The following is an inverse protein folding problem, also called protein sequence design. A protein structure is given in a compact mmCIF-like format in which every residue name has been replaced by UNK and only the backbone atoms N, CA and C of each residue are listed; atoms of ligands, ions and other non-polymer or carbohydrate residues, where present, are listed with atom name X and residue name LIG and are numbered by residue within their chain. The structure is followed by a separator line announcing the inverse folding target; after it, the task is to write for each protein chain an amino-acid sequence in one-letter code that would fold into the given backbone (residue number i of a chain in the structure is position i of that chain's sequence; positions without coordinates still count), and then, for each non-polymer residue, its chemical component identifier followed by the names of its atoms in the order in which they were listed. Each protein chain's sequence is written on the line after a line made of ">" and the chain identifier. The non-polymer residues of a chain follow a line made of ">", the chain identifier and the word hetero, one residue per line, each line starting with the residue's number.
data_IF_134815713594
#
_entry.id   IF_134815713594
#
_cell.length_a   1.000
_cell.length_b   1.000
_cell.length_c   1.000
_cell.angle_alpha   90.00
_cell.angle_beta   90.00
_cell.angle_gamma   90.00
#
_symmetry.space_group_name_H-M   'P 1'
#
loop_
_entity.id
_entity.type
_entity.pdbx_description
1 polymer ?
#
# COMPACT_ATOMS: atom_id res chain seq x y z
N UNK A 1 -27.60 -13.99 -23.44
CA UNK A 1 -26.89 -14.32 -22.50
C UNK A 1 -25.52 -14.16 -22.92
N UNK A 2 -24.98 -13.32 -22.32
CA UNK A 2 -23.64 -12.92 -22.88
C UNK A 2 -23.04 -14.29 -23.20
N UNK A 3 -21.81 -14.20 -24.56
CA UNK A 3 -21.17 -15.12 -24.26
C UNK A 3 -20.18 -14.90 -24.28
N UNK A 4 -18.80 -16.25 -24.33
CA UNK A 4 -17.13 -16.04 -24.40
C UNK A 4 -16.53 -15.55 -25.42
N UNK A 5 -15.53 -14.31 -25.35
CA UNK A 5 -14.81 -14.10 -26.51
C UNK A 5 -13.72 -14.97 -26.37
N UNK A 6 -13.44 -15.61 -27.35
CA UNK A 6 -12.20 -16.83 -27.15
C UNK A 6 -11.06 -17.20 -28.15
N UNK A 7 -10.16 -16.96 -27.70
CA UNK A 7 -8.51 -17.04 -28.79
C UNK A 7 -8.06 -17.79 -28.36
N UNK A 8 -8.16 -19.58 -29.21
CA UNK A 8 -7.77 -20.45 -28.59
C UNK A 8 -6.46 -20.36 -29.86
N UNK A 9 -5.43 -21.09 -29.20
CA UNK A 9 -4.04 -21.10 -30.32
C UNK A 9 -3.87 -19.97 -31.40
N UNK A 10 -3.96 -18.98 -31.25
CA UNK A 10 -4.80 -17.73 -31.30
C UNK A 10 -3.01 -16.96 -31.59
N UNK A 11 -2.59 -16.75 -32.68
CA UNK A 11 -1.58 -15.54 -33.34
C UNK A 11 -2.17 -14.30 -33.88
N UNK A 12 -1.92 -13.35 -32.69
CA UNK A 12 -2.68 -12.04 -32.96
C UNK A 12 -1.43 -11.02 -32.97
N UNK A 13 -1.02 -10.49 -34.64
CA UNK A 13 0.05 -9.73 -34.85
C UNK A 13 -0.31 -8.40 -35.18
N UNK A 14 0.01 -7.28 -35.10
CA UNK A 14 -0.15 -5.62 -35.84
C UNK A 14 0.77 -4.48 -35.34
N UNK A 15 2.40 -5.10 -35.61
CA UNK A 15 3.55 -4.48 -34.91
C UNK A 15 3.20 -3.37 -35.23
N UNK A 16 3.21 -2.25 -33.64
CA UNK A 16 2.60 -0.78 -33.97
C UNK A 16 1.70 -0.32 -34.28
N UNK A 17 0.36 -0.90 -34.31
CA UNK A 17 -1.04 -0.91 -34.30
C UNK A 17 -1.68 -1.87 -33.53
N UNK A 18 -3.35 -1.46 -33.62
CA UNK A 18 -3.88 -2.50 -32.44
C UNK A 18 -4.28 -4.07 -33.10
N UNK A 19 -3.72 -4.87 -32.12
CA UNK A 19 -3.86 -5.94 -32.53
C UNK A 19 -5.08 -6.72 -32.11
N UNK A 20 -5.47 -6.07 -30.89
CA UNK A 20 -6.88 -6.73 -30.47
C UNK A 20 -7.90 -5.60 -30.22
N UNK A 21 -8.91 -4.63 -30.45
CA UNK A 21 -9.77 -3.83 -29.92
C UNK A 21 -10.85 -4.63 -29.24
N UNK A 22 -11.33 -4.89 -27.87
CA UNK A 22 -12.75 -5.23 -27.12
C UNK A 22 -13.00 -4.25 -26.50
N UNK A 23 -12.34 -3.08 -26.77
CA UNK A 23 -13.30 -1.45 -26.37
C UNK A 23 -14.72 -1.43 -26.06
N UNK A 24 -15.06 -1.55 -25.06
CA UNK A 24 -16.95 -1.08 -24.95
C UNK A 24 -17.87 -2.39 -24.79
N UNK A 25 -16.76 -3.22 -25.24
CA UNK A 25 -17.67 -5.03 -24.89
C UNK A 25 -18.32 -5.70 -23.78
N UNK A 26 -19.16 -5.58 -23.52
CA UNK A 26 -19.61 -6.83 -22.49
C UNK A 26 -19.43 -8.23 -23.13
N UNK A 27 -18.86 -8.98 -22.67
CA UNK A 27 -19.29 -10.80 -22.49
C UNK A 27 -19.09 -11.51 -21.07
N UNK A 28 -19.87 -12.66 -21.32
CA UNK A 28 -19.46 -13.71 -20.21
C UNK A 28 -17.76 -13.49 -19.57
N UNK A 29 -17.00 -13.85 -20.81
CA UNK A 29 -15.85 -14.26 -20.26
C UNK A 29 -15.03 -13.50 -21.53
N UNK A 30 -13.49 -13.38 -21.44
CA UNK A 30 -12.36 -13.24 -22.65
C UNK A 30 -11.51 -14.08 -22.21
N UNK A 31 -11.52 -14.90 -23.24
CA UNK A 31 -9.89 -15.74 -23.20
C UNK A 31 -9.00 -15.75 -24.35
N UNK A 32 -7.45 -15.58 -23.68
CA UNK A 32 -6.64 -15.90 -24.67
C UNK A 32 -5.91 -17.62 -24.05
N UNK A 33 -6.51 -18.26 -24.44
CA UNK A 33 -6.07 -19.83 -24.26
C UNK A 33 -4.68 -20.37 -24.66
N UNK A 34 -3.77 -20.90 -24.34
CA UNK A 34 -2.56 -21.40 -25.17
C UNK A 34 -2.27 -20.03 -26.45
N UNK A 35 -2.35 -19.03 -26.73
CA UNK A 35 -2.39 -18.02 -27.33
C UNK A 35 -0.60 -17.76 -27.42
N UNK A 36 -0.51 -17.22 -28.48
CA UNK A 36 0.87 -16.89 -28.69
C UNK A 36 1.37 -15.49 -27.79
N UNK A 37 1.86 -14.70 -27.46
CA UNK A 37 2.70 -13.94 -27.02
C UNK A 37 1.72 -12.61 -28.06
N UNK A 38 1.11 -11.85 -27.86
CA UNK A 38 0.44 -10.61 -28.76
C UNK A 38 1.20 -9.97 -29.19
N UNK A 39 1.57 -9.51 -30.69
CA UNK A 39 2.68 -8.25 -31.39
C UNK A 39 1.45 -7.51 -31.62
N UNK A 40 1.58 -6.06 -31.11
CA UNK A 40 1.17 -5.13 -31.11
C UNK A 40 -0.11 -4.15 -29.74
N UNK A 41 -0.84 -3.75 -29.87
CA UNK A 41 -1.04 -3.16 -28.84
C UNK A 41 -3.07 -4.01 -28.65
N UNK A 42 -3.18 -4.64 -26.96
CA UNK A 42 -4.44 -4.68 -26.87
C UNK A 42 -5.35 -3.24 -26.27
N UNK A 43 -6.47 -3.29 -26.62
CA UNK A 43 -7.43 -2.32 -26.26
C UNK A 43 -8.28 -2.65 -25.67
N UNK A 44 -8.84 -2.62 -24.35
CA UNK A 44 -10.18 -2.87 -23.60
C UNK A 44 -10.41 -2.04 -22.97
N UNK A 45 -10.50 -0.74 -22.94
CA UNK A 45 -11.30 0.68 -22.45
C UNK A 45 -12.86 0.20 -22.27
N UNK A 46 -13.44 0.29 -21.15
CA UNK A 46 -15.00 0.20 -21.36
C UNK A 46 -15.19 -1.05 -21.26
N UNK A 47 -14.26 -2.18 -21.18
CA UNK A 47 -14.99 -3.92 -21.96
C UNK A 47 -15.13 -3.87 -19.83
N UNK A 48 -16.52 -4.85 -20.12
CA UNK A 48 -17.11 -6.02 -18.98
C UNK A 48 -17.02 -7.18 -19.38
N UNK A 49 -16.11 -8.09 -17.95
CA UNK A 49 -16.17 -9.57 -18.20
C UNK A 49 -16.63 -10.01 -17.04
N UNK A 50 -17.18 -10.87 -16.91
CA UNK A 50 -16.87 -11.59 -15.89
C UNK A 50 -15.54 -12.48 -15.45
N UNK A 51 -14.93 -12.91 -16.36
CA UNK A 51 -13.93 -13.56 -16.38
C UNK A 51 -12.95 -13.42 -17.32
N UNK A 52 -11.70 -12.98 -17.04
CA UNK A 52 -10.82 -12.83 -18.21
C UNK A 52 -9.45 -13.70 -18.07
N UNK A 53 -9.56 -14.69 -18.93
CA UNK A 53 -8.63 -15.77 -18.84
C UNK A 53 -7.36 -15.57 -19.43
N UNK A 54 -6.32 -15.40 -18.97
CA UNK A 54 -4.98 -15.07 -19.88
C UNK A 54 -3.75 -15.39 -18.74
N UNK A 55 -2.81 -15.68 -19.49
CA UNK A 55 -1.63 -16.00 -18.87
C UNK A 55 -0.44 -14.30 -18.70
N UNK A 56 0.03 -14.29 -17.95
CA UNK A 56 0.62 -12.91 -18.15
C UNK A 56 1.53 -12.52 -19.30
N UNK A 57 2.47 -13.69 -19.65
CA UNK A 57 2.83 -14.32 -20.97
C UNK A 57 2.50 -13.79 -22.42
N UNK A 58 0.81 -13.74 -22.40
CA UNK A 58 -0.04 -13.16 -23.70
C UNK A 58 0.02 -12.24 -23.74
N UNK A 59 0.26 -10.89 -22.99
CA UNK A 59 0.00 -9.63 -23.10
C UNK A 59 1.09 -9.35 -23.75
N UNK A 60 0.97 -7.74 -24.48
CA UNK A 60 1.68 -7.68 -25.22
C UNK A 60 2.34 -6.31 -24.24
N UNK A 61 3.19 -5.35 -24.72
CA UNK A 61 4.01 -4.50 -24.17
C UNK A 61 3.12 -3.31 -23.82
N UNK A 62 2.40 -3.13 -24.58
CA UNK A 62 1.22 -1.92 -24.36
C UNK A 62 -0.21 -2.58 -24.34
N UNK A 63 -1.26 -2.12 -23.27
CA UNK A 63 -2.06 -2.01 -23.36
C UNK A 63 -3.17 -1.09 -22.53
N UNK A 64 -4.48 -0.89 -22.98
CA UNK A 64 -4.73 0.16 -22.66
C UNK A 64 -6.20 -0.62 -21.75
N UNK A 65 -6.38 -0.60 -20.46
CA UNK A 65 -7.13 -1.07 -19.62
C UNK A 65 -8.31 0.01 -18.44
N UNK A 66 -8.13 0.77 -19.14
CA UNK A 66 -9.04 2.01 -18.42
C UNK A 66 -10.31 2.04 -18.42
N UNK A 67 -11.39 1.93 -16.85
CA UNK A 67 -12.94 0.99 -17.24
C UNK A 67 -12.64 -0.24 -17.38
N UNK A 68 -11.59 -1.14 -17.77
CA UNK A 68 -12.07 -2.57 -17.61
C UNK A 68 -12.63 -2.82 -16.88
N UNK A 69 -13.90 -3.33 -16.49
CA UNK A 69 -14.59 -4.28 -15.27
C UNK A 69 -14.35 -5.98 -15.66
N UNK A 70 -13.77 -6.60 -14.20
CA UNK A 70 -14.22 -8.01 -14.66
C UNK A 70 -14.35 -8.71 -12.68
N UNK A 71 -15.01 -9.98 -12.98
CA UNK A 71 -14.93 -10.12 -11.43
C UNK A 71 -13.44 -11.18 -10.96
N UNK A 72 -13.13 -11.89 -11.94
CA UNK A 72 -12.42 -12.94 -11.84
C UNK A 72 -11.24 -12.73 -12.81
N UNK A 73 -10.17 -13.12 -12.38
CA UNK A 73 -8.56 -13.77 -13.06
C UNK A 73 -8.56 -14.82 -13.25
N UNK A 74 -8.48 -15.55 -14.30
CA UNK A 74 -7.88 -16.87 -14.73
C UNK A 74 -6.78 -17.00 -15.25
N UNK A 75 -5.44 -17.92 -15.18
CA UNK A 75 -5.36 -18.67 -13.93
C UNK A 75 -4.86 -17.88 -12.46
N UNK A 76 -5.14 -18.56 -11.41
CA UNK A 76 -5.29 -17.44 -10.48
C UNK A 76 -3.33 -17.61 -9.78
N UNK A 77 -3.70 -16.17 -9.93
CA UNK A 77 -2.02 -15.97 -9.88
C UNK A 77 -1.39 -14.94 -8.59
N UNK A 78 -0.09 -14.97 -8.10
CA UNK A 78 0.00 -13.84 -7.09
C UNK A 78 0.06 -12.18 -8.18
N UNK A 79 -0.34 -11.42 -7.03
CA UNK A 79 -0.69 -9.91 -7.51
C UNK A 79 0.60 -9.45 -7.84
N UNK A 80 1.89 -9.66 -7.91
CA UNK A 80 3.15 -9.44 -8.63
C UNK A 80 2.95 -9.90 -9.57
N UNK A 81 2.58 -10.90 -9.87
CA UNK A 81 2.76 -11.45 -11.31
C UNK A 81 1.65 -10.62 -12.42
N UNK A 82 0.76 -9.84 -11.97
CA UNK A 82 -0.75 -9.15 -12.62
C UNK A 82 -0.39 -7.65 -12.32
N UNK A 83 0.43 -7.21 -11.19
CA UNK A 83 1.05 -6.02 -11.36
C UNK A 83 1.84 -5.06 -12.63
N UNK A 84 2.49 -6.40 -13.25
CA UNK A 84 3.67 -5.96 -14.07
C UNK A 84 2.68 -5.41 -15.63
N UNK A 85 1.40 -6.18 -15.68
CA UNK A 85 0.39 -5.70 -16.64
C UNK A 85 -0.05 -3.95 -16.42
N UNK A 86 -0.39 -3.65 -15.20
CA UNK A 86 -0.64 -2.80 -14.81
C UNK A 86 0.12 -1.55 -15.29
N UNK A 87 1.76 -1.56 -15.85
CA UNK A 87 2.57 -0.64 -15.43
C UNK A 87 2.90 -0.21 -17.00
N UNK A 88 1.95 -1.06 -18.02
CA UNK A 88 1.93 -1.33 -19.43
C UNK A 88 1.29 -0.67 -20.19
N UNK A 89 -0.05 0.48 -19.24
CA UNK A 89 -0.76 0.94 -19.67
C UNK A 89 -0.42 2.01 -20.19
N UNK A 90 -1.02 2.07 -21.70
CA UNK A 90 -0.59 3.48 -22.44
C UNK A 90 -0.96 4.87 -22.10
N UNK A 91 -2.23 4.83 -20.95
CA UNK A 91 -2.36 5.76 -20.11
C UNK A 91 -1.62 6.30 -18.71
N UNK A 92 -0.30 5.27 -18.87
CA UNK A 92 0.24 5.47 -17.27
C UNK A 92 0.08 5.09 -16.30
N UNK A 93 -0.12 5.84 -15.17
CA UNK A 93 -1.09 5.27 -14.12
C UNK A 93 -2.45 5.54 -13.94
N UNK A 94 -3.28 3.91 -14.32
CA UNK A 94 -4.93 4.23 -13.86
C UNK A 94 -5.25 3.86 -12.87
N UNK A 95 -5.47 4.37 -12.09
CA UNK A 95 -6.01 4.40 -10.39
C UNK A 95 -7.30 2.89 -10.52
N UNK A 96 -8.51 3.08 -11.34
CA UNK A 96 -9.39 2.52 -11.48
C UNK A 96 -9.09 0.71 -11.63
N UNK A 97 -7.76 0.45 -13.07
CA UNK A 97 -6.90 -0.94 -13.22
C UNK A 97 -7.00 -1.64 -11.88
N UNK A 98 -5.83 -0.83 -10.73
CA UNK A 98 -5.73 -1.27 -9.65
C UNK A 98 -6.38 -1.44 -8.76
N UNK A 99 -7.70 -0.77 -8.30
CA UNK A 99 -8.72 -1.00 -7.56
C UNK A 99 -9.76 -2.13 -8.09
N UNK A 100 -9.88 -2.18 -9.26
CA UNK A 100 -10.39 -3.61 -9.77
C UNK A 100 -9.66 -4.91 -9.91
N UNK A 101 -8.32 -4.93 -9.71
CA UNK A 101 -7.43 -6.08 -9.73
C UNK A 101 -7.37 -6.05 -8.20
N UNK A 102 -7.16 -5.05 -7.34
CA UNK A 102 -7.35 -5.16 -5.74
C UNK A 102 -8.68 -5.98 -5.55
N UNK A 103 -10.24 -5.86 -6.24
CA UNK A 103 -11.68 -6.30 -5.80
C UNK A 103 -11.72 -7.79 -6.32
N UNK A 104 -10.85 -8.13 -7.68
CA UNK A 104 -10.99 -9.52 -8.08
C UNK A 104 -10.41 -10.12 -6.85
N UNK A 105 -9.62 -10.06 -5.99
CA UNK A 105 -8.54 -10.75 -5.36
C UNK A 105 -9.81 -11.07 -3.62
N UNK A 106 -10.25 -9.75 -3.48
CA UNK A 106 -11.03 -9.86 -2.22
C UNK A 106 -12.76 -11.06 -2.61
N UNK A 107 -12.66 -10.78 -3.75
CA UNK A 107 -13.55 -11.58 -4.03
C UNK A 107 -13.38 -13.30 -4.10
N UNK A 108 -12.54 -13.42 -4.13
CA UNK A 108 -12.06 -15.05 -4.33
C UNK A 108 -11.49 -15.22 -2.41
N UNK A 109 -11.39 -13.92 -1.57
CA UNK A 109 -10.87 -13.93 0.08
C UNK A 109 -9.82 -14.25 0.06
N UNK A 110 -8.85 -13.26 -1.18
CA UNK A 110 -7.75 -13.54 -1.21
C UNK A 110 -7.10 -11.73 -1.04
N UNK A 111 -6.98 -11.63 0.89
CA UNK A 111 -7.06 -10.34 1.11
C UNK A 111 -5.17 -10.01 1.34
N UNK A 112 -4.74 -10.89 1.44
CA UNK A 112 -3.18 -10.87 1.11
C UNK A 112 -2.50 -10.12 0.03
N UNK A 113 -2.91 -10.78 -1.44
CA UNK A 113 -2.81 -10.53 -2.57
C UNK A 113 -3.61 -9.07 -3.04
N UNK A 114 -4.77 -8.57 -2.50
CA UNK A 114 -5.45 -7.37 -2.48
C UNK A 114 -4.64 -6.20 -1.61
N UNK A 115 -4.11 -6.49 -0.44
CA UNK A 115 -3.25 -5.25 0.16
C UNK A 115 -1.51 -5.32 -0.76
N UNK A 116 -1.50 -6.38 -1.01
CA UNK A 116 -0.11 -6.00 -2.08
C UNK A 116 -0.33 -4.92 -3.10
N UNK A 117 -1.66 -5.30 -3.88
CA UNK A 117 -1.95 -4.22 -4.98
C UNK A 117 -2.08 -3.07 -4.90
N UNK A 118 -3.47 -2.51 -3.12
CA UNK A 118 -3.32 -1.69 -3.06
C UNK A 118 -2.05 -0.68 -2.63
N UNK A 119 -1.55 -1.66 -1.71
CA UNK A 119 0.14 -1.01 -1.57
C UNK A 119 1.10 -0.70 -2.89
N UNK A 120 0.94 -1.25 -4.31
CA UNK A 120 1.53 -1.00 -5.67
C UNK A 120 1.04 0.20 -6.04
N UNK A 121 -0.05 0.59 -5.73
CA UNK A 121 -0.93 1.39 -6.34
C UNK A 121 -1.02 2.62 -5.36
N UNK A 122 -0.32 2.61 -4.27
CA UNK A 122 -0.10 3.77 -3.78
C UNK A 122 1.41 4.42 -4.30
N UNK A 123 2.30 3.36 -4.46
CA UNK A 123 3.67 3.79 -4.54
C UNK A 123 3.53 3.96 -5.95
N UNK A 124 2.88 3.64 -6.83
CA UNK A 124 3.21 4.39 -8.16
C UNK A 124 1.99 5.38 -8.37
N UNK A 125 1.19 5.62 -7.90
CA UNK A 125 0.89 7.71 -7.32
C UNK A 125 1.80 8.50 -6.89
N UNK A 126 2.80 7.76 -5.69
CA UNK A 126 3.59 8.59 -5.82
C UNK A 126 4.67 9.07 -6.65
N UNK A 127 4.67 8.34 -7.56
CA UNK A 127 5.54 8.62 -8.82
C UNK A 127 4.83 9.86 -9.61
N UNK A 128 3.75 9.83 -9.37
CA UNK A 128 3.28 10.84 -10.45
C UNK A 128 3.18 12.90 -9.30
N UNK A 129 3.02 12.78 -8.09
CA UNK A 129 3.15 13.45 -6.98
C UNK A 129 4.75 14.59 -7.25
N UNK A 130 4.46 15.66 -6.57
CA UNK A 130 5.85 16.75 -6.60
C UNK A 130 6.84 16.34 -5.49
N UNK A 131 8.13 16.26 -5.34
CA UNK A 131 8.79 16.16 -4.68
C UNK A 131 8.69 15.96 -3.29
N UNK A 132 8.03 17.12 -2.43
CA UNK A 132 7.72 16.92 -1.52
C UNK A 132 6.59 15.79 -1.31
N UNK A 133 5.48 15.52 -2.02
CA UNK A 133 4.40 14.09 -1.84
C UNK A 133 5.03 13.17 -2.25
N UNK A 134 6.59 13.15 -2.83
CA UNK A 134 7.05 11.76 -2.90
C UNK A 134 7.74 11.77 -1.65
N UNK A 135 8.58 12.39 -0.99
CA UNK A 135 9.32 12.51 0.49
C UNK A 135 8.32 12.28 1.19
N UNK A 136 7.12 12.57 1.62
CA UNK A 136 5.77 11.78 2.69
C UNK A 136 5.60 10.83 2.62
N UNK A 137 5.82 10.40 0.82
CA UNK A 137 5.02 8.84 0.46
C UNK A 137 6.11 7.69 0.87
N UNK A 138 7.55 8.53 0.60
CA UNK A 138 8.31 7.51 1.40
C UNK A 138 8.43 7.18 2.81
N UNK A 139 8.24 8.48 3.76
CA UNK A 139 8.53 8.14 4.38
C UNK A 139 6.88 7.38 5.74
N UNK A 140 5.59 7.65 4.94
CA UNK A 140 4.76 6.71 5.39
C UNK A 140 4.76 4.65 4.62
N UNK A 141 5.76 4.78 3.49
CA UNK A 141 6.04 3.66 2.94
C UNK A 141 6.86 2.62 4.07
N UNK A 142 7.72 3.55 4.64
CA UNK A 142 9.04 3.04 5.30
C UNK A 142 7.79 2.79 6.81
N UNK A 143 7.59 3.68 7.66
CA UNK A 143 6.71 3.70 8.84
C UNK A 143 5.49 2.59 8.88
N UNK A 144 4.80 2.87 8.04
CA UNK A 144 3.09 2.02 8.43
C UNK A 144 3.19 1.07 6.62
N UNK A 145 3.68 1.30 5.46
CA UNK A 145 3.40 0.81 4.41
C UNK A 145 1.97 1.18 4.00
N UNK A 146 1.46 2.70 4.20
CA UNK A 146 0.34 3.46 3.93
C UNK A 146 -0.99 3.02 4.60
N UNK A 147 -0.69 1.59 5.83
CA UNK A 147 -1.69 1.31 6.66
C UNK A 147 -1.83 -0.08 6.16
N UNK A 148 -1.37 -0.77 5.47
CA UNK A 148 -1.20 -2.45 4.61
C UNK A 148 -0.52 -2.96 5.65
N UNK A 149 0.51 -2.39 6.66
CA UNK A 149 1.33 -3.34 7.16
C UNK A 149 1.26 -3.02 8.77
N UNK A 150 0.58 -3.14 9.36
CA UNK A 150 0.47 -2.54 10.94
C UNK A 150 1.53 -3.03 11.90
N UNK A 151 2.04 -4.50 11.23
CA UNK A 151 3.28 -4.95 12.31
C UNK A 151 4.59 -3.72 11.96
N UNK A 152 4.49 -3.24 10.87
CA UNK A 152 5.74 -2.24 10.84
C UNK A 152 5.92 -1.52 11.55
N UNK A 153 5.00 -0.89 12.18
CA UNK A 153 4.45 0.49 13.04
C UNK A 153 4.57 0.06 14.49
N UNK A 154 4.35 -1.03 14.90
CA UNK A 154 4.63 -1.88 15.42
C UNK A 154 6.18 -1.86 16.21
N UNK A 155 6.81 -2.53 15.41
CA UNK A 155 8.15 -2.36 15.04
C UNK A 155 8.86 -1.40 15.30
N UNK A 156 8.38 -0.28 14.91
CA UNK A 156 9.26 0.81 14.97
C UNK A 156 8.99 1.73 16.11
N UNK A 157 7.35 1.32 16.96
CA UNK A 157 7.13 1.79 18.36
C UNK A 157 7.95 1.35 19.00
N UNK A 158 8.50 0.00 18.85
CA UNK A 158 9.55 -0.75 20.23
C UNK A 158 10.76 -0.39 19.74
N UNK A 159 11.03 -0.07 18.50
CA UNK A 159 12.46 -0.15 18.29
C UNK A 159 12.74 1.32 19.08
N UNK A 160 11.74 2.45 19.11
CA UNK A 160 12.04 3.68 19.15
C UNK A 160 11.66 3.70 20.73
N UNK A 161 11.33 2.93 21.70
CA UNK A 161 10.71 2.80 22.93
C UNK A 161 12.36 1.90 23.86
N UNK A 162 12.81 0.97 22.73
CA UNK A 162 13.92 0.49 23.36
C UNK A 162 15.13 1.61 23.24
N UNK A 163 15.19 2.51 22.04
CA UNK A 163 16.06 3.74 22.21
C UNK A 163 15.50 4.91 23.21
N UNK A 164 14.77 4.99 23.55
CA UNK A 164 14.28 6.10 24.43
C UNK A 164 14.66 5.48 25.86
N UNK A 165 14.20 3.93 26.25
CA UNK A 165 14.52 3.56 27.42
C UNK A 165 16.19 3.48 27.86
N UNK A 166 16.87 3.34 26.39
CA UNK A 166 18.12 2.61 27.12
C UNK A 166 19.04 4.26 27.05
N UNK A 167 18.39 5.00 26.38
CA UNK A 167 19.39 7.06 26.52
C UNK A 167 19.43 7.17 27.80
N UNK A 168 17.84 7.39 28.08
CA UNK A 168 17.43 7.81 29.53
C UNK A 168 17.84 6.72 30.75
N UNK A 169 18.06 5.60 30.30
CA UNK A 169 18.55 4.90 31.24
C UNK A 169 20.42 4.95 32.00
N UNK A 170 20.66 5.19 30.38
CA UNK A 170 21.97 5.59 30.76
C UNK A 170 21.86 7.40 31.33
N UNK A 171 21.26 8.13 30.55
CA UNK A 171 21.46 10.00 31.45
C UNK A 171 20.37 9.75 31.99
N UNK A 172 19.82 10.24 33.02
CA UNK A 172 18.82 10.59 33.65
C UNK A 172 18.40 11.92 33.87
N UNK A 173 17.19 12.38 33.31
CA UNK A 173 16.62 13.84 32.99
C UNK A 173 16.64 13.91 34.26
N UNK A 174 17.07 15.67 35.16
CA UNK A 174 16.94 16.06 36.26
C UNK A 174 15.28 16.44 36.30
N UNK A 175 14.57 16.21 37.27
CA UNK A 175 13.56 16.24 38.03
C UNK A 175 12.84 18.19 37.25
N UNK A 176 11.52 18.40 37.32
CA UNK A 176 11.48 19.50 36.73
C UNK A 176 11.23 20.72 38.02
N UNK A 177 10.49 19.75 39.16
CA UNK A 177 10.48 20.27 40.31
C UNK A 177 11.46 18.76 41.77
N UNK A 178 11.94 19.91 42.18
CA UNK A 178 12.49 19.09 43.43
C UNK A 178 11.65 18.30 44.20
N UNK A 179 11.71 16.89 44.33
CA UNK A 179 10.62 16.88 45.80
C UNK A 179 9.17 16.24 45.14
N UNK A 180 8.98 16.30 44.08
CA UNK A 180 7.43 16.35 43.74
C UNK A 180 7.49 15.26 42.36
N UNK A 181 6.84 14.47 41.97
CA UNK A 181 6.84 13.44 41.22
C UNK A 181 7.15 11.58 41.69
N UNK A 182 6.90 10.95 40.04
CA UNK A 182 6.91 9.73 40.97
C UNK A 182 8.59 9.08 40.30
N UNK A 183 9.03 8.17 40.91
CA UNK A 183 10.20 7.29 40.78
C UNK A 183 10.47 7.60 39.10
N UNK A 184 11.39 7.60 38.91
CA UNK A 184 11.90 8.03 37.59
C UNK A 184 12.13 5.95 37.27
N UNK A 185 11.32 6.21 36.01
CA UNK A 185 11.88 4.61 34.98
C UNK A 185 11.47 5.22 33.50
N UNK A 186 12.86 4.90 32.81
CA UNK A 186 13.31 5.22 31.44
C UNK A 186 12.54 4.54 30.56
N UNK A 187 11.24 3.30 30.72
CA UNK A 187 11.09 2.79 30.00
C UNK A 187 9.17 3.57 30.30
N UNK A 188 9.14 3.84 31.41
CA UNK A 188 7.85 4.54 31.72
C UNK A 188 8.10 6.12 31.07
N UNK A 189 8.95 6.33 31.08
CA UNK A 189 9.18 7.60 30.72
C UNK A 189 9.13 7.85 29.05
N UNK A 190 9.75 6.92 28.25
CA UNK A 190 10.22 6.52 26.73
C UNK A 190 8.48 6.42 26.49
N UNK A 191 7.88 5.61 27.37
CA UNK A 191 6.39 5.07 26.52
C UNK A 191 5.72 6.28 26.74
N UNK A 192 5.51 7.42 27.85
CA UNK A 192 5.21 8.15 27.66
C UNK A 192 4.99 9.49 26.78
N UNK A 193 6.37 9.19 26.10
CA UNK A 193 6.76 10.48 25.46
C UNK A 193 6.25 9.56 24.09
N UNK A 194 6.24 8.46 23.75
CA UNK A 194 5.95 8.12 22.56
C UNK A 194 3.94 7.80 22.78
N UNK A 195 3.50 7.87 23.54
CA UNK A 195 2.14 7.41 23.61
C UNK A 195 1.21 8.88 23.66
N UNK A 196 0.85 9.59 22.79
CA UNK A 196 0.18 10.77 22.98
C UNK A 196 -0.84 11.03 23.89
N UNK A 197 -1.55 9.83 24.19
CA UNK A 197 -2.95 9.63 24.55
C UNK A 197 -2.93 8.99 25.89
N UNK A 198 -2.16 8.62 26.19
CA UNK A 198 -1.77 7.97 27.97
C UNK A 198 -0.69 8.51 28.93
N UNK A 199 -1.29 9.47 29.59
CA UNK A 199 -0.37 10.34 30.55
C UNK A 199 -0.17 9.21 31.61
N UNK A 200 1.28 9.21 31.58
CA UNK A 200 1.85 8.13 32.91
C UNK A 200 2.60 9.35 34.03
N UNK A 201 2.65 10.32 33.85
CA UNK A 201 3.06 11.61 34.39
C UNK A 201 4.39 11.70 34.73
N UNK A 202 5.06 10.93 33.62
CA UNK A 202 7.05 10.56 33.98
C UNK A 202 7.22 12.26 33.14
N UNK A 203 6.72 12.34 31.70
CA UNK A 203 6.55 13.39 30.81
C UNK A 203 6.98 15.02 31.59
N UNK A 204 6.18 15.19 32.43
CA UNK A 204 5.66 16.26 33.33
C UNK A 204 6.71 16.51 34.16
N UNK A 205 6.93 15.10 34.79
CA UNK A 205 8.03 15.02 36.18
C UNK A 205 9.15 15.50 36.14
N UNK A 206 9.74 14.90 34.61
CA UNK A 206 11.30 15.27 34.28
C UNK A 206 11.54 15.88 33.10
N UNK A 207 12.36 16.98 33.15
CA UNK A 207 13.04 18.19 32.25
C UNK A 207 14.59 17.56 31.49
N UNK A 208 14.60 16.91 30.33
CA UNK A 208 15.85 16.48 29.84
C UNK A 208 16.51 17.69 29.21
N UNK A 209 17.74 17.54 29.24
CA UNK A 209 18.64 19.19 28.80
C UNK A 209 19.34 18.67 27.61
N UNK A 210 20.01 19.56 27.00
CA UNK A 210 20.96 19.40 26.13
C UNK A 210 20.74 18.39 24.59
N UNK A 211 21.37 17.63 24.17
CA UNK A 211 21.03 16.75 23.20
C UNK A 211 19.34 15.62 23.34
N UNK A 212 19.53 15.28 24.70
CA UNK A 212 18.14 14.36 24.93
C UNK A 212 17.37 15.27 25.35
N UNK A 213 17.24 16.33 25.17
CA UNK A 213 15.88 17.33 24.98
C UNK A 213 15.24 17.16 23.28
N UNK A 214 16.10 17.56 22.50
CA UNK A 214 15.83 17.12 20.71
C UNK A 214 14.94 15.68 20.93
N UNK A 215 16.16 14.86 21.71
CA UNK A 215 15.30 13.12 21.68
C UNK A 215 13.91 13.00 22.32
N UNK A 216 13.58 13.79 23.34
CA UNK A 216 11.96 13.90 23.60
C UNK A 216 10.99 15.05 22.52
N UNK A 217 11.56 15.79 22.06
CA UNK A 217 10.66 16.34 20.57
C UNK A 217 10.81 15.22 19.77
N UNK A 218 11.72 14.42 19.69
CA UNK A 218 11.89 13.85 18.88
C UNK A 218 10.67 12.46 18.83
N UNK A 219 10.67 11.76 19.71
CA UNK A 219 9.94 10.64 20.62
C UNK A 219 8.03 10.83 20.46
N UNK A 220 8.17 12.12 20.71
CA UNK A 220 6.67 12.82 21.04
C UNK A 220 6.45 13.29 19.14
N UNK A 221 7.23 13.71 18.55
CA UNK A 221 6.88 13.75 16.89
C UNK A 221 6.44 12.26 16.08
N UNK A 222 7.36 11.44 16.87
CA UNK A 222 7.44 10.12 16.23
C UNK A 222 6.10 9.11 16.47
N UNK A 223 5.96 9.64 17.87
CA UNK A 223 4.92 8.64 18.48
C UNK A 223 3.45 9.42 18.19
N UNK A 224 3.52 10.77 17.89
CA UNK A 224 1.55 11.57 17.00
C UNK A 224 1.92 10.54 15.45
N UNK A 225 3.12 10.95 15.22
CA UNK A 225 2.82 10.48 13.45
C UNK A 225 2.79 9.05 13.25
N UNK A 226 3.04 8.11 13.96
CA UNK A 226 2.80 6.59 14.28
C UNK A 226 1.30 6.06 14.95
N UNK A 227 0.85 7.40 15.88
CA UNK A 227 -0.17 6.94 16.30
C UNK A 227 -1.62 7.51 15.12
N UNK A 228 -1.23 8.57 14.37
CA UNK A 228 -2.38 9.16 13.65
C UNK A 228 -2.29 7.83 12.44
N UNK A 229 -1.07 7.31 12.02
CA UNK A 229 -1.21 6.46 10.76
C UNK A 229 -1.44 5.45 11.03
N UNK A 230 -1.68 4.69 12.19
CA UNK A 230 -2.60 3.56 12.53
C UNK A 230 -3.51 3.53 12.88
N UNK A 231 -4.53 5.11 13.73
CA UNK A 231 -5.85 5.45 13.09
C UNK A 231 -6.42 5.51 12.08
N UNK A 232 -5.58 6.13 11.50
CA UNK A 232 -6.03 5.90 9.98
C UNK A 232 -6.24 4.94 8.95
N UNK A 233 -4.97 3.89 9.28
CA UNK A 233 -5.13 2.55 9.24
C UNK A 233 -6.44 1.52 9.43
N UNK A 234 -6.74 1.80 10.86
CA UNK A 234 -7.79 1.07 11.12
C UNK A 234 -9.73 1.27 10.37
N UNK A 235 -9.48 3.02 10.85
CA UNK A 235 -10.70 3.41 10.21
C UNK A 235 -10.80 2.82 8.85
N UNK A 236 -9.67 2.97 7.74
CA UNK A 236 -9.73 2.52 6.34
C UNK A 236 -10.66 1.01 6.45
N UNK A 237 -9.57 0.24 7.45
CA UNK A 237 -10.44 -1.11 7.44
C UNK A 237 -11.98 -1.65 7.75
N UNK A 238 -12.48 -0.39 9.05
CA UNK A 238 -13.52 -0.55 9.46
C UNK A 238 -14.79 -0.32 8.50
N UNK A 239 -14.59 0.97 7.76
CA UNK A 239 -15.32 1.56 6.56
C UNK A 239 -15.31 0.47 4.90
N UNK A 240 -14.95 -0.73 5.12
CA UNK A 240 -14.97 -1.50 3.82
C UNK A 240 -15.39 -3.28 4.54
N UNK A 241 -15.53 -3.29 5.62
CA UNK A 241 -16.75 -4.35 6.79
C UNK A 241 -18.13 -4.09 6.07
#
# INVERSE_FOLDING_TARGET
>A
MAGWLTFIEAELRNPGGVALGVSSCEAAGFSLWDAAPVSGDIKMHYANFKVIHAKPQVWPDTVRLDSLTYETLAPRLPAAQRLALLERDEDGFVPHAYEQLAASYRRVGDDSEARAVQLAKQRRHRTTLPWYGKLWGHLQDATVGYGFRPTRAMAWLLALLLLGSVAYGLNHPPPAERGKGPDFNPVIYALDLLLPIVDFGQEKAYAPTGPYQWLSYLLIAAGWLLATTIAAGLTRNLNRA
#
